data_IF_515525009745
#
_entry.id   IF_515525009745
#
_cell.length_a   1.000
_cell.length_b   1.000
_cell.length_c   1.000
_cell.angle_alpha   90.00
_cell.angle_beta   90.00
_cell.angle_gamma   90.00
#
_symmetry.space_group_name_H-M   'P 1'
#
loop_
_entity.id
_entity.type
_entity.pdbx_description
1 polymer ?
#
# COMPACT_ATOMS: atom_id res chain seq x y z
N UNK A 1 13.31 21.87 -4.81
CA UNK A 1 12.35 21.83 -5.51
C UNK A 1 12.35 20.43 -5.86
N UNK A 2 10.94 20.23 -4.67
CA UNK A 2 10.47 18.75 -4.33
C UNK A 2 9.51 18.52 -5.33
N UNK A 3 9.61 17.93 -6.32
CA UNK A 3 8.08 17.61 -7.67
C UNK A 3 6.98 16.81 -6.30
N UNK A 4 6.02 17.20 -6.79
CA UNK A 4 4.78 17.43 -6.68
C UNK A 4 4.48 15.85 -6.66
N UNK A 5 4.27 14.71 -5.40
CA UNK A 5 3.82 13.61 -5.61
C UNK A 5 2.38 13.69 -5.93
N UNK A 6 1.99 14.45 -6.73
CA UNK A 6 0.27 14.32 -7.27
C UNK A 6 0.17 13.51 -8.35
N UNK A 7 0.87 12.84 -9.12
CA UNK A 7 0.72 11.75 -10.04
C UNK A 7 1.30 10.44 -9.59
N UNK A 8 1.40 10.08 -8.69
CA UNK A 8 1.55 8.94 -7.85
C UNK A 8 0.63 8.67 -7.83
N UNK A 9 0.09 7.21 -8.18
CA UNK A 9 -1.18 6.41 -8.07
C UNK A 9 -0.68 5.22 -7.49
N UNK A 10 -1.68 4.21 -7.09
CA UNK A 10 -1.58 3.59 -6.53
C UNK A 10 -1.15 1.74 -7.13
N UNK A 11 0.52 1.25 -7.03
CA UNK A 11 0.60 0.07 -7.25
C UNK A 11 -0.29 -1.12 -7.24
N UNK A 12 -0.73 -1.47 -8.74
CA UNK A 12 -1.56 -2.40 -8.29
C UNK A 12 -0.94 -4.06 -9.58
N UNK A 13 -1.18 -5.04 -9.36
CA UNK A 13 -1.06 -6.26 -10.49
C UNK A 13 -1.64 -7.09 -9.90
N UNK A 14 -2.12 -8.29 -11.07
CA UNK A 14 -2.46 -9.85 -10.64
C UNK A 14 -1.76 -10.88 -10.13
N UNK A 15 -2.17 -10.99 -8.78
CA UNK A 15 -1.57 -11.75 -8.26
C UNK A 15 -1.96 -13.30 -8.67
N UNK A 16 -1.08 -13.97 -9.07
CA UNK A 16 -1.73 -15.51 -9.51
C UNK A 16 -2.05 -16.52 -8.74
N UNK A 17 -2.11 -16.09 -6.77
CA UNK A 17 -1.97 -16.69 -5.88
C UNK A 17 -3.10 -16.46 -5.61
N UNK A 18 -3.87 -15.43 -5.56
CA UNK A 18 -4.95 -14.52 -5.48
C UNK A 18 -5.50 -14.92 -6.54
N UNK A 19 -5.32 -15.00 -7.30
CA UNK A 19 -6.07 -14.55 -8.58
C UNK A 19 -6.98 -13.30 -9.11
N UNK A 20 -6.30 -12.18 -8.48
CA UNK A 20 -7.16 -11.03 -8.71
C UNK A 20 -6.50 -9.90 -8.36
N UNK A 21 -6.76 -8.97 -8.91
CA UNK A 21 -6.33 -7.31 -8.83
C UNK A 21 -5.74 -7.09 -7.33
N UNK A 22 -4.72 -6.85 -7.25
CA UNK A 22 -3.98 -6.44 -5.67
C UNK A 22 -3.67 -5.52 -5.43
N UNK A 23 -3.30 -4.21 -4.35
CA UNK A 23 -2.04 -3.75 -4.28
C UNK A 23 -1.31 -4.42 -3.99
N UNK A 24 0.49 -3.90 -4.03
CA UNK A 24 1.28 -4.24 -3.88
C UNK A 24 2.31 -3.88 -2.32
N UNK A 25 2.53 -4.05 -1.54
CA UNK A 25 3.52 -3.54 -0.30
C UNK A 25 5.22 -3.96 -1.02
N UNK A 26 5.82 -3.26 -0.44
CA UNK A 26 8.09 -3.10 -0.87
C UNK A 26 8.46 -3.77 0.59
N UNK A 27 9.06 -4.83 0.12
CA UNK A 27 9.86 -5.41 1.16
C UNK A 27 11.19 -5.46 1.03
N UNK A 28 11.97 -5.24 1.51
CA UNK A 28 13.53 -5.01 1.66
C UNK A 28 14.31 -6.11 2.79
N UNK A 29 14.99 -7.25 1.73
CA UNK A 29 15.62 -7.85 2.47
C UNK A 29 16.70 -7.92 3.31
N UNK A 30 17.15 -8.64 3.87
CA UNK A 30 18.83 -8.59 4.43
C UNK A 30 19.40 -8.30 3.54
N UNK A 31 19.60 -8.03 2.32
CA UNK A 31 20.86 -7.64 1.50
C UNK A 31 20.40 -6.47 0.88
N UNK A 32 19.41 -5.87 0.98
CA UNK A 32 19.15 -4.27 0.97
C UNK A 32 17.79 -4.79 -0.63
N UNK A 33 17.66 -5.65 -1.25
CA UNK A 33 16.96 -5.62 -2.30
C UNK A 33 15.31 -5.78 -2.00
N UNK A 34 15.20 -5.20 -3.45
CA UNK A 34 13.32 -4.39 -2.96
C UNK A 34 12.52 -5.73 -3.44
N UNK A 35 11.81 -5.96 -3.13
CA UNK A 35 10.97 -7.20 -3.83
C UNK A 35 9.36 -6.77 -3.43
N UNK A 36 8.79 -6.72 -4.42
CA UNK A 36 7.06 -6.23 -4.28
C UNK A 36 6.01 -7.00 -4.56
N UNK A 37 5.36 -7.48 -3.20
CA UNK A 37 4.51 -8.71 -2.41
C UNK A 37 3.20 -8.15 -2.84
N UNK A 38 2.04 -8.77 -2.87
CA UNK A 38 0.78 -9.24 -3.01
C UNK A 38 0.27 -8.53 -1.03
N UNK A 39 -0.11 -7.68 -1.17
CA UNK A 39 -0.80 -6.92 -0.20
C UNK A 39 -1.19 -8.03 0.92
N UNK A 40 -1.99 -9.31 0.31
CA UNK A 40 -2.94 -10.14 1.31
C UNK A 40 -1.96 -11.18 1.55
N UNK A 41 -1.02 -11.72 0.18
CA UNK A 41 -0.31 -13.22 0.75
C UNK A 41 0.86 -13.23 0.92
N UNK A 42 1.36 -12.05 0.45
CA UNK A 42 3.06 -11.74 0.33
C UNK A 42 3.99 -12.61 -0.78
N UNK A 43 2.75 -13.17 -1.62
CA UNK A 43 3.71 -13.89 -2.76
C UNK A 43 4.23 -12.76 -3.73
N UNK A 44 5.71 -13.01 -3.86
CA UNK A 44 6.39 -12.28 -5.28
C UNK A 44 5.60 -12.31 -6.63
N UNK A 45 5.43 -10.74 -6.56
CA UNK A 45 4.79 -10.26 -7.95
C UNK A 45 5.86 -9.23 -8.92
N UNK A 46 5.24 -10.15 -10.22
CA UNK A 46 5.99 -9.37 -11.14
C UNK A 46 6.31 -8.16 -11.33
N UNK A 47 7.42 -7.45 -11.63
CA UNK A 47 7.60 -5.61 -11.68
C UNK A 47 6.90 -5.64 -13.35
N UNK A 48 7.03 -5.83 -14.20
CA UNK A 48 6.50 -5.77 -15.61
C UNK A 48 4.92 -5.58 -15.50
N UNK A 49 4.27 -5.88 -14.97
CA UNK A 49 3.40 -6.81 -14.17
C UNK A 49 2.39 -5.45 -13.49
N UNK A 50 2.52 -4.20 -13.19
CA UNK A 50 2.23 -3.79 -12.68
C UNK A 50 1.78 -2.15 -13.06
N UNK A 51 0.59 -1.99 -12.83
CA UNK A 51 0.16 -0.75 -13.57
C UNK A 51 0.05 0.51 -12.05
N UNK A 52 -0.37 1.30 -12.45
CA UNK A 52 0.01 2.36 -11.16
C UNK A 52 -1.74 2.95 -11.66
N UNK A 53 -2.64 2.79 -10.65
CA UNK A 53 -4.27 3.23 -11.07
C UNK A 53 -4.34 4.85 -9.75
N UNK A 54 -5.05 5.45 -10.56
CA UNK A 54 -5.87 6.87 -9.54
C UNK A 54 -6.35 6.19 -8.16
N UNK A 55 -6.59 7.18 -7.40
CA UNK A 55 -7.33 7.14 -6.61
C UNK A 55 -8.90 6.38 -5.97
N UNK A 56 -9.45 7.23 -7.42
CA UNK A 56 -11.39 6.89 -8.21
C UNK A 56 -11.16 5.00 -8.57
N UNK A 57 -10.11 4.44 -8.95
CA UNK A 57 -9.81 3.39 -9.20
C UNK A 57 -10.08 2.13 -8.05
N UNK A 58 -9.55 2.63 -6.88
CA UNK A 58 -9.34 1.51 -5.27
C UNK A 58 -10.46 1.01 -5.10
N UNK A 59 -12.00 1.85 -5.33
CA UNK A 59 -13.22 1.47 -4.74
C UNK A 59 -13.52 -0.15 -5.69
N UNK A 60 -13.57 -0.02 -7.05
CA UNK A 60 -13.23 -0.72 -7.48
C UNK A 60 -12.75 -1.68 -7.35
N UNK A 61 -11.22 -2.16 -6.98
CA UNK A 61 -10.36 -3.10 -6.08
C UNK A 61 -10.98 -3.54 -5.08
N UNK A 62 -12.07 -2.55 -4.43
CA UNK A 62 -12.10 -2.85 -3.24
C UNK A 62 -10.87 -2.56 -2.20
N UNK A 63 -10.58 -1.43 -2.21
CA UNK A 63 -9.66 -0.30 -1.60
C UNK A 63 -10.26 0.80 -1.08
N UNK A 64 -9.67 1.29 0.31
CA UNK A 64 -10.41 3.03 0.37
C UNK A 64 -8.65 3.76 0.61
N UNK A 65 -8.96 4.71 0.44
CA UNK A 65 -8.08 5.94 1.25
C UNK A 65 -8.86 6.61 1.99
N UNK A 66 -8.66 6.50 3.54
CA UNK A 66 -9.17 7.20 4.50
C UNK A 66 -8.19 8.16 4.88
N UNK A 67 -8.30 9.64 4.99
CA UNK A 67 -7.93 10.36 5.48
C UNK A 67 -7.37 10.38 6.83
N UNK A 68 -6.47 10.86 7.82
CA UNK A 68 -6.08 10.82 9.44
C UNK A 68 -7.43 11.96 9.31
N UNK A 69 -8.67 11.96 9.34
CA UNK A 69 -9.79 13.19 10.14
C UNK A 69 -9.69 13.08 11.73
N UNK A 70 -8.70 11.60 12.24
CA UNK A 70 -8.92 11.50 13.93
C UNK A 70 -8.43 10.06 13.94
N UNK A 71 -7.01 10.06 15.04
CA UNK A 71 -6.19 9.04 15.20
C UNK A 71 -7.05 8.00 15.52
N UNK A 72 -6.56 6.37 15.96
CA UNK A 72 -7.55 5.86 16.28
C UNK A 72 -8.13 5.42 16.98
N UNK A 73 -9.00 6.29 17.63
CA UNK A 73 -10.45 6.39 18.51
C UNK A 73 -10.03 6.59 19.84
N UNK A 74 -8.58 5.92 20.16
CA UNK A 74 -8.13 6.44 21.56
C UNK A 74 -7.36 7.63 21.65
N UNK A 75 -7.55 8.16 23.18
CA UNK A 75 -6.91 9.28 23.57
C UNK A 75 -5.53 8.79 23.30
N UNK A 76 -4.93 9.92 22.92
CA UNK A 76 -3.25 9.79 23.18
C UNK A 76 -2.75 8.64 21.42
N UNK A 77 -3.28 8.23 20.63
CA UNK A 77 -3.22 7.75 19.43
C UNK A 77 -2.42 8.95 18.28
N UNK A 78 -3.10 9.78 18.51
CA UNK A 78 -2.42 10.99 17.87
C UNK A 78 -1.26 11.77 18.15
N UNK A 79 -0.46 10.96 19.27
CA UNK A 79 0.74 11.74 20.21
C UNK A 79 1.93 10.64 19.83
N UNK A 80 2.20 9.89 18.90
CA UNK A 80 2.86 8.92 19.47
C UNK A 80 3.03 8.10 20.64
N UNK A 81 1.66 7.66 20.87
CA UNK A 81 1.90 7.16 22.70
C UNK A 81 1.38 5.86 22.04
N UNK A 82 0.75 5.50 20.87
CA UNK A 82 0.73 3.95 20.83
C UNK A 82 1.49 3.22 21.30
N UNK A 83 1.31 1.86 22.40
CA UNK A 83 2.25 1.12 22.84
C UNK A 83 2.78 1.30 23.91
N UNK A 84 2.82 2.88 24.78
CA UNK A 84 3.07 3.04 26.58
C UNK A 84 1.74 2.29 27.14
N UNK A 85 1.50 0.97 27.58
CA UNK A 85 0.76 0.60 28.72
C UNK A 85 1.85 1.00 30.09
#
# INVERSE_FOLDING_TARGET
>A
MIGTAADAGFPVSRCARCRRDVLLHLHVDERGELHRLCLHCDAEMDPEEVRWVEESALDDLGYGVRGESGGCGRPGCGMGRCGRT
#
